data_IF_974089609713
#
_entry.id   IF_974089609713
#
_cell.length_a   1.000
_cell.length_b   1.000
_cell.length_c   1.000
_cell.angle_alpha   90.00
_cell.angle_beta   90.00
_cell.angle_gamma   90.00
#
_symmetry.space_group_name_H-M   'P 1'
#
loop_
_entity.id
_entity.type
_entity.pdbx_description
1 polymer ?
#
# COMPACT_ATOMS: atom_id res chain seq x y z
N UNK A 1 -6.11 -36.25 6.49
CA UNK A 1 -6.15 -34.91 6.97
C UNK A 1 -6.77 -34.22 5.84
N UNK A 2 -7.13 -34.56 4.61
CA UNK A 2 -7.85 -33.48 4.03
C UNK A 2 -9.58 -32.89 4.52
N UNK A 3 -9.93 -33.47 5.62
CA UNK A 3 -11.33 -33.49 5.78
C UNK A 3 -11.49 -32.12 7.13
N UNK A 4 -10.46 -31.59 7.63
CA UNK A 4 -10.51 -30.50 8.66
C UNK A 4 -10.59 -28.98 8.30
N UNK A 5 -10.15 -28.71 7.05
CA UNK A 5 -10.79 -27.70 6.59
C UNK A 5 -12.32 -27.57 6.31
N UNK A 6 -13.12 -28.56 5.87
CA UNK A 6 -14.30 -29.11 5.50
C UNK A 6 -15.16 -28.94 6.93
N UNK A 7 -14.65 -29.52 7.97
CA UNK A 7 -15.00 -29.20 8.93
C UNK A 7 -15.43 -28.35 9.74
N UNK A 8 -13.99 -28.08 10.47
CA UNK A 8 -14.26 -26.38 10.51
C UNK A 8 -15.00 -25.32 9.93
N UNK A 9 -14.82 -25.50 8.40
CA UNK A 9 -16.08 -24.32 7.69
C UNK A 9 -17.90 -25.14 7.69
N UNK A 10 -18.21 -25.81 8.17
CA UNK A 10 -19.17 -26.59 8.09
C UNK A 10 -19.82 -26.32 9.72
N UNK A 11 -18.85 -26.22 10.90
CA UNK A 11 -19.36 -26.02 11.99
C UNK A 11 -19.96 -24.50 11.74
N UNK A 12 -18.89 -23.80 11.19
CA UNK A 12 -18.95 -22.03 11.09
C UNK A 12 -20.56 -21.55 10.75
N UNK A 13 -21.01 -22.58 9.47
CA UNK A 13 -21.85 -22.69 8.98
C UNK A 13 -23.60 -22.75 9.74
N UNK A 14 -22.95 -23.68 10.59
CA UNK A 14 -24.29 -24.16 11.54
C UNK A 14 -24.41 -23.20 12.77
N UNK A 15 -23.18 -22.39 13.34
CA UNK A 15 -23.26 -22.18 14.55
C UNK A 15 -23.79 -20.53 14.49
N UNK A 16 -23.48 -19.60 12.78
CA UNK A 16 -24.13 -18.68 12.71
C UNK A 16 -25.20 -18.76 11.55
N UNK A 17 -26.43 -18.57 11.84
CA UNK A 17 -27.67 -18.49 11.20
C UNK A 17 -26.60 -17.32 9.79
N UNK A 18 -25.97 -18.38 9.14
CA UNK A 18 -25.10 -17.06 7.83
C UNK A 18 -25.46 -17.47 6.46
N UNK A 19 -26.34 -17.20 5.93
CA UNK A 19 -26.68 -17.14 4.79
C UNK A 19 -26.08 -16.55 3.35
N UNK A 20 -24.85 -16.16 4.03
CA UNK A 20 -23.47 -15.38 3.08
C UNK A 20 -22.48 -16.30 2.69
N UNK A 21 -22.55 -17.37 3.23
CA UNK A 21 -21.27 -18.23 3.24
C UNK A 21 -21.73 -19.38 2.03
N UNK A 22 -21.46 -19.10 0.62
CA UNK A 22 -21.38 -20.07 -0.38
C UNK A 22 -21.16 -21.62 -0.11
N UNK A 23 -21.52 -23.04 -0.24
CA UNK A 23 -21.24 -24.02 -0.04
C UNK A 23 -19.66 -24.15 -0.53
N UNK A 24 -18.88 -24.35 -0.12
CA UNK A 24 -17.71 -25.12 -0.53
C UNK A 24 -17.33 -25.43 -1.62
N UNK A 25 -18.32 -26.50 -2.26
CA UNK A 25 -18.21 -26.58 -3.63
C UNK A 25 -18.30 -25.66 -4.86
N UNK A 26 -19.34 -24.83 -4.67
CA UNK A 26 -19.43 -23.71 -5.45
C UNK A 26 -18.40 -22.79 -5.73
N UNK A 27 -17.85 -22.77 -4.38
CA UNK A 27 -16.40 -22.08 -4.16
C UNK A 27 -15.51 -22.42 -5.13
N UNK A 28 -15.13 -23.67 -4.58
CA UNK A 28 -14.29 -24.34 -6.02
C UNK A 28 -14.78 -24.30 -7.55
N UNK A 29 -15.68 -24.74 -7.70
CA UNK A 29 -16.07 -24.22 -9.38
C UNK A 29 -15.95 -22.95 -9.89
N UNK A 30 -16.30 -22.23 -9.25
CA UNK A 30 -16.01 -20.70 -9.41
C UNK A 30 -14.78 -20.17 -9.86
N UNK A 31 -14.17 -20.53 -8.45
CA UNK A 31 -12.09 -19.92 -8.54
C UNK A 31 -11.66 -20.96 -10.12
N UNK A 32 -11.93 -22.15 -9.78
CA UNK A 32 -11.84 -23.22 -11.18
C UNK A 32 -11.70 -22.53 -12.33
N UNK A 33 -13.20 -21.99 -12.37
CA UNK A 33 -13.47 -21.61 -14.06
C UNK A 33 -12.72 -20.21 -13.82
N UNK A 34 -12.90 -19.16 -13.20
CA UNK A 34 -12.30 -18.04 -13.06
C UNK A 34 -10.36 -17.93 -13.51
N UNK A 35 -10.26 -19.21 -12.98
CA UNK A 35 -8.24 -19.78 -13.08
C UNK A 35 -8.16 -20.25 -14.99
N UNK A 36 -9.10 -20.92 -15.56
CA UNK A 36 -8.89 -21.68 -16.27
C UNK A 36 -9.77 -20.42 -18.04
N UNK A 37 -10.60 -19.24 -17.37
CA UNK A 37 -10.63 -18.49 -17.70
C UNK A 37 -9.90 -17.25 -18.19
N UNK A 38 -9.02 -17.78 -17.45
CA UNK A 38 -7.83 -16.49 -17.35
C UNK A 38 -7.76 -15.18 -16.68
N UNK A 39 -9.57 -15.12 -15.87
CA UNK A 39 -10.12 -13.73 -15.57
C UNK A 39 -9.12 -13.60 -14.19
N UNK A 40 -9.11 -14.36 -13.61
CA UNK A 40 -8.41 -14.06 -12.21
C UNK A 40 -7.14 -14.13 -12.46
N UNK A 41 -5.96 -14.92 -12.85
CA UNK A 41 -4.81 -14.23 -13.09
C UNK A 41 -4.41 -12.83 -13.22
N UNK A 42 -5.11 -12.97 -14.48
CA UNK A 42 -5.35 -11.18 -15.00
C UNK A 42 -5.63 -10.22 -14.20
N UNK A 43 -6.36 -10.31 -13.17
CA UNK A 43 -7.08 -9.54 -12.83
C UNK A 43 -5.82 -9.38 -11.09
N UNK A 44 -5.38 -10.52 -10.64
CA UNK A 44 -4.63 -10.57 -9.80
C UNK A 44 -2.95 -9.61 -10.18
N UNK A 45 -2.77 -9.78 -11.63
CA UNK A 45 -1.23 -9.33 -12.34
C UNK A 45 -1.61 -8.03 -12.60
N UNK A 46 -2.96 -7.40 -13.03
CA UNK A 46 -3.18 -6.22 -12.99
C UNK A 46 -3.27 -5.58 -11.77
N UNK A 47 -3.77 -5.83 -10.84
CA UNK A 47 -4.12 -5.03 -9.38
C UNK A 47 -2.43 -5.53 -8.70
N UNK A 48 -1.70 -6.46 -8.92
CA UNK A 48 0.09 -6.47 -8.09
C UNK A 48 0.12 -5.01 -9.17
N UNK A 49 0.43 -5.30 -10.58
CA UNK A 49 1.51 -4.26 -11.22
C UNK A 49 0.98 -2.64 -10.35
N UNK A 50 0.05 -2.48 -10.47
CA UNK A 50 -0.55 -1.09 -9.99
C UNK A 50 -0.13 -0.67 -8.35
N UNK A 51 0.24 -1.69 -7.38
CA UNK A 51 0.47 -1.57 -6.74
C UNK A 51 2.18 -1.56 -6.42
N UNK A 52 2.92 -2.43 -7.46
CA UNK A 52 4.35 -2.21 -7.68
C UNK A 52 4.51 -0.71 -8.07
N UNK A 53 3.58 -0.10 -9.00
CA UNK A 53 3.75 1.10 -9.69
C UNK A 53 3.64 2.52 -8.83
N UNK A 54 2.72 2.00 -8.23
CA UNK A 54 2.31 3.21 -6.89
C UNK A 54 3.31 2.81 -5.82
N UNK A 55 3.90 1.84 -5.38
CA UNK A 55 4.59 1.52 -4.21
C UNK A 55 6.19 2.44 -4.98
N UNK A 56 6.49 2.14 -6.25
CA UNK A 56 7.80 2.62 -6.62
C UNK A 56 7.54 4.37 -6.51
N UNK A 57 6.67 5.02 -7.39
CA UNK A 57 6.34 5.99 -7.68
C UNK A 57 6.18 7.10 -6.22
N UNK A 58 5.95 5.98 -5.42
CA UNK A 58 5.52 6.96 -3.62
C UNK A 58 6.49 6.69 -3.02
N UNK A 59 7.45 5.62 -2.95
CA UNK A 59 8.58 5.77 -2.27
C UNK A 59 9.92 6.49 -3.02
N UNK A 60 10.10 6.64 -4.47
CA UNK A 60 10.91 7.54 -5.18
C UNK A 60 10.67 8.85 -4.92
N UNK A 61 9.04 9.15 -4.52
CA UNK A 61 9.45 10.70 -3.71
C UNK A 61 9.15 10.41 -2.23
N UNK A 62 8.38 9.74 -1.62
CA UNK A 62 8.64 9.86 0.21
C UNK A 62 9.70 10.01 0.73
N UNK A 63 10.96 9.26 0.13
CA UNK A 63 12.04 8.64 0.83
C UNK A 63 13.23 9.70 0.69
N UNK A 64 12.74 10.20 -0.71
CA UNK A 64 13.98 11.47 -0.76
C UNK A 64 13.69 12.69 0.40
N UNK A 65 12.24 13.07 -0.03
CA UNK A 65 11.74 14.01 0.59
C UNK A 65 11.94 13.91 2.69
N UNK A 66 11.87 12.51 2.76
CA UNK A 66 11.93 12.43 4.21
C UNK A 66 13.63 12.22 4.71
N UNK A 67 14.35 12.06 3.85
CA UNK A 67 15.96 12.29 4.00
C UNK A 67 16.33 14.03 4.02
N UNK A 68 15.72 14.58 3.09
CA UNK A 68 15.53 15.79 3.11
C UNK A 68 15.55 16.80 4.05
N UNK A 69 14.11 16.53 4.49
CA UNK A 69 13.23 17.12 5.37
C UNK A 69 13.91 16.88 7.14
N UNK A 70 14.82 15.91 7.26
CA UNK A 70 15.80 15.20 8.54
C UNK A 70 16.75 16.10 8.54
N UNK A 71 17.40 16.47 7.51
CA UNK A 71 18.52 17.13 7.01
C UNK A 71 18.37 18.57 7.26
N UNK A 72 17.19 19.33 6.76
CA UNK A 72 17.07 20.51 6.75
C UNK A 72 16.15 21.28 7.42
N UNK A 73 16.50 21.74 8.38
CA UNK A 73 15.21 22.52 9.55
C UNK A 73 14.38 23.24 8.87
N UNK A 74 14.45 24.03 8.08
CA UNK A 74 13.94 25.18 7.03
C UNK A 74 12.87 23.94 6.36
N UNK A 75 13.25 23.07 5.33
CA UNK A 75 12.12 22.11 4.62
C UNK A 75 11.42 21.17 5.73
N UNK A 76 11.76 20.96 6.88
CA UNK A 76 10.96 20.37 8.16
C UNK A 76 9.93 21.17 8.17
N UNK A 77 10.29 22.45 8.84
CA UNK A 77 9.05 23.44 9.02
C UNK A 77 8.25 23.71 7.63
N UNK A 78 8.94 23.91 6.74
CA UNK A 78 7.70 23.97 5.62
C UNK A 78 6.93 23.08 5.00
N UNK A 79 7.15 21.77 5.10
CA UNK A 79 6.60 20.68 4.65
C UNK A 79 5.80 20.12 5.86
N UNK A 80 6.16 20.26 7.18
CA UNK A 80 5.91 19.31 8.23
C UNK A 80 4.69 19.63 8.28
N UNK A 81 3.52 20.89 7.91
CA UNK A 81 2.00 21.03 8.26
C UNK A 81 1.30 19.78 6.87
N UNK A 82 2.11 19.67 5.70
CA UNK A 82 1.49 19.17 4.67
C UNK A 82 1.69 17.70 4.61
N UNK A 83 2.64 17.35 5.40
CA UNK A 83 2.91 15.81 5.90
C UNK A 83 2.39 15.33 7.31
N UNK A 84 1.82 16.55 8.26
CA UNK A 84 0.70 16.34 9.11
C UNK A 84 -0.32 16.15 8.51
N UNK A 85 -0.95 16.99 7.54
CA UNK A 85 -2.45 16.67 6.98
C UNK A 85 -2.45 15.54 5.93
N UNK A 86 -1.43 14.96 5.39
CA UNK A 86 -2.03 13.83 4.62
C UNK A 86 -1.58 12.45 5.57
N UNK A 87 -0.86 12.15 6.66
CA UNK A 87 -0.73 11.71 7.62
C UNK A 87 -1.68 11.40 8.42
N UNK A 88 -2.82 12.10 8.74
CA UNK A 88 -4.12 12.66 8.94
C UNK A 88 -5.19 12.25 8.43
N UNK A 89 -5.19 12.50 7.49
CA UNK A 89 -6.17 12.26 5.61
C UNK A 89 -6.13 11.18 5.29
N UNK A 90 -6.86 9.77 5.61
CA UNK A 90 -6.92 8.33 4.99
C UNK A 90 -6.86 8.72 3.45
N UNK A 91 -5.92 8.08 2.54
CA UNK A 91 -5.59 7.96 1.72
C UNK A 91 -6.76 7.96 0.63
N UNK A 92 -7.67 6.86 0.91
CA UNK A 92 -9.07 6.61 0.73
C UNK A 92 -10.24 7.82 0.56
N UNK A 93 -10.23 9.03 1.35
CA UNK A 93 -10.23 10.01 1.39
C UNK A 93 -10.42 11.29 0.40
N UNK A 94 -9.04 10.71 -0.11
CA UNK A 94 -8.42 11.82 -1.36
C UNK A 94 -9.14 11.37 -2.72
N UNK A 95 -9.69 9.84 -2.69
CA UNK A 95 -10.09 9.50 -4.31
C UNK A 95 -11.17 10.21 -4.83
N UNK A 96 -11.94 10.95 -4.36
CA UNK A 96 -12.94 11.52 -5.11
C UNK A 96 -12.05 12.66 -5.94
N UNK A 97 -11.33 13.42 -4.96
CA UNK A 97 -10.41 14.46 -5.90
C UNK A 97 -9.56 13.84 -6.80
N UNK A 98 -8.71 13.16 -6.81
CA UNK A 98 -8.25 11.96 -7.79
C UNK A 98 -8.55 12.06 -8.94
N UNK A 99 -10.45 11.31 -8.89
CA UNK A 99 -11.10 10.99 -9.71
C UNK A 99 -11.27 12.39 -10.33
N UNK A 100 -11.61 12.93 -9.82
CA UNK A 100 -11.64 14.63 -10.41
C UNK A 100 -11.18 15.17 -11.29
N UNK A 101 -9.35 15.06 -10.86
CA UNK A 101 -8.65 15.77 -11.08
C UNK A 101 -7.96 15.01 -12.30
N UNK A 102 -7.91 13.34 -12.22
CA UNK A 102 -7.29 12.81 -13.21
C UNK A 102 -7.68 11.80 -13.40
N UNK A 103 -9.16 12.11 -14.02
CA UNK A 103 -10.62 11.09 -14.45
C UNK A 103 -10.58 9.84 -13.24
N UNK A 104 -11.32 8.54 -13.96
CA UNK A 104 -11.29 7.52 -13.08
C UNK A 104 -10.62 6.66 -14.12
N UNK A 105 -9.31 7.15 -14.35
CA UNK A 105 -8.54 6.04 -15.55
C UNK A 105 -7.18 5.22 -14.56
N UNK A 106 -6.81 5.12 -15.15
CA UNK A 106 -5.52 3.98 -14.37
C UNK A 106 -4.26 5.34 -13.26
N UNK A 107 -4.15 5.81 -14.16
CA UNK A 107 -3.11 7.16 -13.55
C UNK A 107 -3.66 7.51 -12.07
N UNK A 108 -5.23 7.77 -11.93
CA UNK A 108 -5.71 8.01 -10.43
C UNK A 108 -5.41 7.23 -9.57
N UNK A 109 -5.96 5.69 -9.78
CA UNK A 109 -5.30 4.74 -8.98
C UNK A 109 -3.89 4.44 -8.66
N UNK A 110 -2.82 4.82 -9.20
CA UNK A 110 -1.57 4.43 -9.24
C UNK A 110 -1.24 5.52 -8.60
N UNK A 111 -2.03 6.77 -8.07
CA UNK A 111 -1.45 8.51 -8.05
C UNK A 111 -2.20 7.94 -6.83
N UNK A 112 -2.97 7.50 -6.63
CA UNK A 112 -3.51 7.46 -5.17
C UNK A 112 -2.71 6.72 -4.15
N UNK A 113 -2.48 5.28 -4.84
CA UNK A 113 -1.78 4.57 -4.02
C UNK A 113 -0.52 5.21 -3.68
N UNK A 114 0.38 5.63 -4.84
CA UNK A 114 1.46 6.26 -4.44
C UNK A 114 1.74 7.60 -3.57
N UNK A 115 0.55 8.09 -2.97
CA UNK A 115 0.45 8.90 -2.16
C UNK A 115 -0.14 8.55 -0.96
N UNK A 116 -0.22 7.44 -0.68
CA UNK A 116 -0.52 6.88 0.79
C UNK A 116 0.91 6.41 0.97
N UNK A 117 1.50 5.81 0.02
CA UNK A 117 2.90 5.20 0.52
C UNK A 117 3.62 6.57 0.75
N UNK A 118 3.67 7.19 -0.45
CA UNK A 118 4.47 8.21 -0.15
C UNK A 118 4.78 8.95 1.83
N UNK A 119 3.31 9.28 1.95
CA UNK A 119 3.56 9.56 3.27
C UNK A 119 4.13 8.37 4.18
N UNK A 120 3.88 6.78 3.99
CA UNK A 120 4.71 6.22 5.42
C UNK A 120 5.89 6.03 5.11
N UNK A 121 6.32 6.03 3.81
CA UNK A 121 8.20 6.13 3.38
C UNK A 121 9.08 7.30 3.85
N UNK A 122 8.00 8.49 3.63
CA UNK A 122 8.61 9.56 3.96
C UNK A 122 9.23 9.63 5.51
N UNK A 123 7.73 9.44 5.57
CA UNK A 123 7.80 9.16 7.46
C UNK A 123 8.97 8.01 8.19
N UNK A 124 8.89 7.10 7.54
CA UNK A 124 10.30 5.76 8.07
C UNK A 124 11.99 6.66 7.82
N UNK A 125 11.67 7.37 6.20
CA UNK A 125 12.83 7.42 5.64
C UNK A 125 13.45 8.77 6.80
N UNK A 126 12.26 9.78 6.83
CA UNK A 126 12.96 11.09 8.29
C UNK A 126 13.02 10.10 9.57
N UNK A 127 12.47 9.45 10.29
CA UNK A 127 12.60 8.75 11.08
C UNK A 127 14.06 8.24 11.30
N UNK A 128 14.31 7.17 10.16
CA UNK A 128 15.33 6.71 10.16
C UNK A 128 16.66 7.75 10.12
N UNK A 129 16.87 8.92 9.34
CA UNK A 129 17.80 9.87 9.03
C UNK A 129 17.90 10.48 10.33
N UNK A 130 17.09 10.76 11.27
CA UNK A 130 16.84 11.25 13.28
C UNK A 130 17.38 10.98 13.88
N UNK A 131 17.68 8.93 14.11
CA UNK A 131 17.56 8.38 14.84
C UNK A 131 19.41 8.14 14.80
N UNK A 132 19.94 8.71 13.56
CA UNK A 132 21.32 8.49 13.74
C UNK A 132 22.08 9.34 15.11
N UNK A 133 22.71 8.00 15.64
CA UNK A 133 23.67 9.15 17.41
C UNK A 133 24.68 10.24 16.10
N UNK A 134 24.09 11.52 17.49
CA UNK A 134 24.42 12.82 16.78
C UNK A 134 26.31 12.57 17.22
N UNK A 135 26.93 11.68 18.13
CA UNK A 135 28.38 11.93 18.17
C UNK A 135 28.66 11.00 16.79
N UNK A 136 27.85 10.20 15.92
CA UNK A 136 28.82 9.89 14.67
C UNK A 136 28.73 11.37 13.01
N UNK A 137 27.67 11.96 14.03
CA UNK A 137 27.43 13.03 12.60
C UNK A 137 28.55 13.90 13.42
N UNK A 138 29.06 13.92 14.54
CA UNK A 138 29.88 14.97 15.14
C UNK A 138 31.33 14.75 14.74
N UNK A 139 31.75 13.34 14.99
CA UNK A 139 32.70 12.91 14.99
C UNK A 139 33.33 12.73 12.90
N UNK A 140 32.45 12.84 12.25
CA UNK A 140 32.67 12.93 10.71
C UNK A 140 32.74 14.16 10.83
N UNK A 141 32.27 15.15 11.51
CA UNK A 141 32.68 16.70 11.22
C UNK A 141 33.94 17.25 11.52
N UNK A 142 34.47 16.30 12.52
CA UNK A 142 35.99 16.86 13.53
C UNK A 142 36.98 16.28 12.14
N UNK A 143 36.40 15.28 11.81
CA UNK A 143 37.05 14.73 10.73
C UNK A 143 37.45 15.83 9.15
N UNK A 144 36.45 16.42 9.11
CA UNK A 144 36.00 17.28 7.99
C UNK A 144 35.29 16.92 6.60
N UNK A 145 34.66 15.69 7.73
CA UNK A 145 33.65 15.02 5.83
C UNK A 145 32.79 16.01 5.64
N UNK A 146 32.43 16.37 4.17
CA UNK A 146 31.48 17.30 3.75
C UNK A 146 30.14 16.74 3.88
N UNK A 147 29.33 17.46 3.88
CA UNK A 147 27.70 17.25 4.50
C UNK A 147 27.17 16.19 3.67
N UNK A 148 27.47 15.55 1.97
CA UNK A 148 27.09 14.92 1.08
C UNK A 148 27.99 13.56 1.52
N UNK A 149 29.24 13.32 2.11
CA UNK A 149 30.35 12.19 3.13
C UNK A 149 29.04 12.12 3.66
N UNK A 150 28.59 12.45 4.40
CA UNK A 150 27.75 12.24 5.61
C UNK A 150 26.19 11.46 5.60
N UNK A 151 26.29 12.23 4.48
CA UNK A 151 25.04 11.39 4.31
C UNK A 151 24.80 10.32 3.39
N UNK A 152 25.90 10.02 2.85
CA UNK A 152 25.97 8.62 1.55
C UNK A 152 26.66 7.57 2.99
N UNK A 153 27.50 7.87 3.88
CA UNK A 153 28.20 7.18 4.33
C UNK A 153 27.79 6.61 6.10
N UNK A 154 26.72 7.66 6.40
CA UNK A 154 26.36 7.14 7.63
C UNK A 154 24.82 7.40 7.93
N UNK A 155 24.79 8.61 7.51
CA UNK A 155 22.65 9.23 7.29
C UNK A 155 21.80 7.70 6.25
N UNK A 156 22.59 7.91 5.43
CA UNK A 156 21.61 6.85 4.30
C UNK A 156 21.73 5.04 4.91
N UNK A 157 23.02 4.29 4.79
CA UNK A 157 22.82 3.29 5.38
C UNK A 157 22.40 2.75 7.11
N UNK A 158 22.52 3.83 7.68
CA UNK A 158 21.71 4.14 9.15
C UNK A 158 19.96 4.10 9.19
N UNK A 159 19.53 4.79 7.83
CA UNK A 159 18.11 5.35 7.26
C UNK A 159 17.81 3.47 7.10
N UNK A 160 18.23 2.88 6.08
CA UNK A 160 17.76 1.76 5.46
C UNK A 160 16.81 1.11 6.36
N UNK A 161 17.29 0.42 7.29
CA UNK A 161 16.28 -0.60 8.56
C UNK A 161 14.79 -0.12 8.37
N UNK A 162 15.03 1.24 8.69
CA UNK A 162 13.96 1.74 9.13
C UNK A 162 12.93 2.51 7.59
N UNK A 163 13.83 3.15 6.37
CA UNK A 163 12.93 2.83 5.23
C UNK A 163 12.09 1.39 4.54
N UNK A 164 13.31 0.45 5.00
CA UNK A 164 12.96 -0.76 4.40
C UNK A 164 11.45 -1.77 5.21
N UNK A 165 11.33 -1.29 6.63
CA UNK A 165 10.23 -1.34 7.50
C UNK A 165 9.00 -0.65 7.42
N UNK A 166 9.34 0.65 6.79
CA UNK A 166 8.13 1.75 6.07
C UNK A 166 7.68 1.12 5.03
N UNK A 167 8.38 0.66 4.32
CA UNK A 167 8.36 -0.29 2.95
C UNK A 167 7.56 -1.03 2.95
N UNK A 168 7.49 -2.10 3.65
CA UNK A 168 6.77 -3.40 4.47
C UNK A 168 5.21 -2.91 4.61
N UNK A 169 5.01 -1.83 5.59
CA UNK A 169 4.27 -1.57 5.53
C UNK A 169 2.91 -0.48 4.71
N UNK A 170 3.83 0.28 3.73
CA UNK A 170 3.22 0.78 3.13
C UNK A 170 2.82 -0.41 1.91
N UNK A 171 3.39 -1.19 1.82
CA UNK A 171 2.79 -2.28 0.53
C UNK A 171 1.37 -3.00 1.20
N UNK A 172 1.65 -3.13 2.69
CA UNK A 172 0.04 -3.65 2.88
C UNK A 172 -0.92 -2.25 2.91
N UNK A 173 -0.39 -1.37 2.80
CA UNK A 173 -1.46 -0.02 2.68
C UNK A 173 -1.57 0.06 1.31
N UNK A 174 -0.96 -0.25 0.48
CA UNK A 174 -1.29 0.06 -1.00
C UNK A 174 -1.90 -1.32 -1.42
N UNK A 175 -1.95 -2.45 -0.75
CA UNK A 175 -2.48 -3.60 -1.51
C UNK A 175 -4.25 -2.80 -0.82
N UNK A 176 -4.88 -2.36 0.16
CA UNK A 176 -6.17 -1.93 0.70
C UNK A 176 -6.59 -1.07 -0.08
N UNK A 177 -5.65 -0.12 -0.50
CA UNK A 177 -5.66 1.47 -1.34
C UNK A 177 -6.47 0.84 -2.73
N UNK A 178 -5.44 -0.36 -3.32
CA UNK A 178 -5.89 -0.47 -4.64
C UNK A 178 -7.40 -1.25 -4.98
N UNK A 179 -7.66 -2.13 -3.83
CA UNK A 179 -8.80 -3.03 -3.82
C UNK A 179 -9.49 -1.26 -3.62
N UNK A 180 -9.90 -0.91 -2.84
CA UNK A 180 -10.75 0.19 -2.80
C UNK A 180 -10.85 1.09 -3.89
N UNK A 181 -9.82 1.26 -4.45
CA UNK A 181 -9.95 2.31 -5.49
C UNK A 181 -10.57 1.36 -7.12
N UNK A 182 -9.92 0.41 -6.83
CA UNK A 182 -11.26 -0.60 -8.01
C UNK A 182 -12.58 -0.41 -8.13
N UNK A 183 -12.91 -0.95 -6.42
CA UNK A 183 -14.31 -1.03 -6.55
C UNK A 183 -15.30 0.57 -6.77
N UNK A 184 -14.85 1.65 -6.61
CA UNK A 184 -15.25 2.52 -7.26
C UNK A 184 -15.73 2.59 -8.70
N UNK A 185 -15.08 2.71 -9.42
CA UNK A 185 -15.08 2.07 -10.65
C UNK A 185 -14.56 0.69 -11.21
N UNK A 186 -15.37 -0.38 -10.99
CA UNK A 186 -15.10 -1.29 -11.47
C UNK A 186 -14.86 -1.81 -12.65
N UNK A 187 -13.92 -1.62 -13.11
CA UNK A 187 -13.61 -2.50 -14.48
C UNK A 187 -12.77 -3.33 -14.61
N UNK A 188 -12.93 -4.28 -15.59
CA UNK A 188 -12.14 -5.58 -15.89
C UNK A 188 -10.98 -5.13 -16.25
N UNK A 189 -9.48 -5.63 -16.59
CA UNK A 189 -9.79 -6.79 -15.51
C UNK A 189 -8.84 -6.15 -14.16
N UNK A 190 -9.51 -6.66 -12.84
CA UNK A 190 -9.15 -5.83 -11.46
C UNK A 190 -9.61 -6.74 -10.60
N UNK A 191 -9.30 -6.95 -9.30
CA UNK A 191 -9.21 -8.04 -8.12
C UNK A 191 -10.56 -7.18 -7.60
N UNK A 192 -10.63 -5.62 -7.21
CA UNK A 192 -12.05 -4.52 -6.91
C UNK A 192 -13.08 -5.04 -8.08
N UNK A 193 -12.79 -5.58 -9.10
CA UNK A 193 -14.16 -5.62 -10.43
C UNK A 193 -14.57 -6.97 -10.02
N UNK A 194 -14.05 -7.74 -9.26
CA UNK A 194 -13.95 -9.06 -9.45
C UNK A 194 -15.35 -9.15 -7.75
N UNK A 195 -14.43 -8.57 -7.22
CA UNK A 195 -14.97 -8.42 -5.68
C UNK A 195 -16.75 -7.78 -5.57
N UNK A 196 -16.78 -6.58 -6.70
CA UNK A 196 -18.10 -6.05 -6.76
C UNK A 196 -19.06 -6.95 -7.72
N UNK A 197 -18.37 -7.58 -8.49
CA UNK A 197 -19.10 -8.38 -9.24
C UNK A 197 -19.78 -9.65 -8.27
N UNK A 198 -18.86 -10.39 -6.99
CA UNK A 198 -19.28 -11.36 -6.32
C UNK A 198 -20.56 -10.76 -5.18
N UNK A 199 -20.21 -9.16 -4.72
CA UNK A 199 -20.85 -8.59 -4.13
C UNK A 199 -22.81 -8.43 -4.81
N UNK A 200 -22.32 -7.88 -6.01
CA UNK A 200 -23.72 -7.42 -6.17
C UNK A 200 -24.31 -9.12 -6.79
N UNK A 201 -23.97 -9.96 -7.40
CA UNK A 201 -24.41 -11.65 -7.47
C UNK A 201 -23.89 -12.44 -6.97
N UNK A 202 -24.09 -12.57 -5.12
CA UNK A 202 -24.26 -13.77 -4.42
C UNK A 202 -24.32 -14.69 -5.31
N UNK A 203 -23.98 -15.69 -5.59
CA UNK A 203 -24.55 -17.17 -6.44
C UNK A 203 -25.31 -18.03 -5.01
N UNK A 204 -25.69 -17.60 -3.88
CA UNK A 204 -26.07 -18.74 -3.10
C UNK A 204 -27.82 -18.68 -3.60
N UNK A 205 -28.36 -20.21 -3.46
CA UNK A 205 -29.16 -20.15 -3.35
C UNK A 205 -30.27 -19.84 -2.56
N UNK A 206 -31.23 -19.10 -2.54
CA UNK A 206 -31.80 -18.66 -1.50
C UNK A 206 -32.93 -19.69 -1.26
#
# INVERSE_FOLDING_TARGET
>A
SALLPRRIWMVMHYLEDVELLPPYRSLLEETVFLIQSGILPRSVLVSTARVFEGLALGAAVGVPLGLSMARAARLECLLDPWVTFFRFTPALALLPLYALWFGLGELSKILLIATAVAVVTLLGAYQGARDVPRVYLEAARSLGASKGLILRKIVWPAALPQIFSSLRIALGLAWVTVIVAELIKASMPSLGYLLALAGAYPRVPT
#
